data_IF_834159552515
#
_entry.id   IF_834159552515
#
_cell.length_a   1.000
_cell.length_b   1.000
_cell.length_c   1.000
_cell.angle_alpha   90.00
_cell.angle_beta   90.00
_cell.angle_gamma   90.00
#
_symmetry.space_group_name_H-M   'P 1'
#
loop_
_entity.id
_entity.type
_entity.pdbx_description
1 polymer ?
#
# COMPACT_ATOMS: atom_id res chain seq x y z
N UNK A 1 69.42 -60.22 45.24
CA UNK A 1 69.84 -58.63 45.13
C UNK A 1 68.69 -58.12 44.06
N UNK A 2 67.85 -57.69 45.23
CA UNK A 2 67.41 -55.79 44.80
C UNK A 2 67.07 -56.00 43.33
N UNK A 3 65.57 -55.25 42.94
CA UNK A 3 64.77 -54.06 43.88
C UNK A 3 63.67 -54.17 43.79
N UNK A 4 62.48 -54.31 44.39
CA UNK A 4 61.18 -54.08 44.20
C UNK A 4 60.66 -53.07 44.89
N UNK A 5 60.93 -51.45 44.23
CA UNK A 5 61.04 -50.00 45.04
C UNK A 5 59.59 -49.41 44.12
N UNK A 6 58.47 -49.64 44.41
CA UNK A 6 57.44 -49.44 44.05
C UNK A 6 55.79 -50.01 45.10
N UNK A 7 55.67 -49.21 46.28
CA UNK A 7 54.68 -49.58 47.35
C UNK A 7 53.49 -48.38 45.90
N UNK A 8 52.64 -49.00 45.58
CA UNK A 8 51.87 -48.91 44.93
C UNK A 8 50.24 -48.22 45.96
N UNK A 9 50.59 -46.65 46.88
CA UNK A 9 49.83 -46.12 47.99
C UNK A 9 48.22 -46.21 46.68
N UNK A 10 47.48 -47.33 46.89
CA UNK A 10 46.52 -47.52 46.60
C UNK A 10 45.49 -46.03 46.18
N UNK A 11 44.98 -45.49 45.64
CA UNK A 11 44.63 -44.12 45.52
C UNK A 11 43.30 -44.66 45.66
N UNK A 12 42.83 -44.13 47.10
CA UNK A 12 41.24 -44.74 47.34
C UNK A 12 40.45 -44.22 46.52
N UNK A 13 39.89 -44.75 45.94
CA UNK A 13 38.47 -44.66 44.95
C UNK A 13 37.41 -43.17 45.64
N UNK A 14 38.00 -43.00 46.71
CA UNK A 14 37.10 -41.84 47.50
C UNK A 14 37.56 -40.52 47.34
N UNK A 15 38.78 -40.21 47.16
CA UNK A 15 39.19 -39.27 46.39
C UNK A 15 39.23 -38.22 45.29
N UNK A 16 38.68 -39.25 44.18
CA UNK A 16 38.00 -39.24 43.58
C UNK A 16 36.52 -38.13 43.26
N UNK A 17 36.49 -37.16 43.45
CA UNK A 17 35.19 -36.15 43.69
C UNK A 17 34.58 -36.57 42.62
N UNK A 18 33.24 -37.19 42.58
CA UNK A 18 32.62 -37.26 41.70
C UNK A 18 31.64 -36.12 41.28
N UNK A 19 32.50 -35.33 39.97
CA UNK A 19 31.36 -34.56 39.66
C UNK A 19 30.09 -34.30 39.28
N UNK A 20 28.81 -35.44 39.43
CA UNK A 20 28.08 -36.05 39.23
C UNK A 20 26.93 -35.06 39.85
N UNK A 21 27.42 -34.45 41.31
CA UNK A 21 26.63 -33.94 41.97
C UNK A 21 26.57 -32.19 41.66
N UNK A 22 26.92 -31.75 40.65
CA UNK A 22 26.80 -30.63 39.79
C UNK A 22 24.95 -30.75 39.47
N UNK A 23 23.98 -30.39 40.48
CA UNK A 23 22.34 -30.58 40.08
C UNK A 23 22.02 -29.88 38.77
N UNK A 24 22.17 -30.64 38.02
CA UNK A 24 21.43 -29.81 36.45
C UNK A 24 20.26 -28.58 36.86
N UNK A 25 20.53 -27.62 36.47
CA UNK A 25 19.55 -26.60 36.59
C UNK A 25 18.23 -27.48 36.00
N UNK A 26 17.24 -27.55 36.60
CA UNK A 26 16.14 -28.10 36.80
C UNK A 26 15.30 -27.38 35.44
N UNK A 27 15.55 -28.49 34.31
CA UNK A 27 15.17 -27.26 32.72
C UNK A 27 13.35 -27.48 33.32
N UNK A 28 12.74 -26.26 33.71
CA UNK A 28 11.39 -26.24 33.20
C UNK A 28 10.50 -26.59 32.08
N UNK A 29 10.19 -28.15 32.25
CA UNK A 29 9.56 -28.27 31.48
C UNK A 29 8.91 -27.66 30.59
N UNK A 30 9.50 -26.50 29.30
CA UNK A 30 8.05 -26.20 29.04
C UNK A 30 6.96 -26.22 28.32
N UNK A 31 5.91 -26.08 28.64
CA UNK A 31 4.74 -26.97 28.40
C UNK A 31 4.38 -26.03 26.78
N UNK A 32 4.65 -26.91 25.77
CA UNK A 32 4.40 -26.45 24.64
C UNK A 32 2.93 -27.31 24.06
N UNK A 33 1.61 -26.50 24.68
CA UNK A 33 0.39 -26.80 23.91
C UNK A 33 -0.04 -27.16 22.98
N UNK A 34 0.99 -27.93 22.43
CA UNK A 34 0.51 -27.48 20.44
C UNK A 34 -0.51 -27.71 20.18
N UNK A 35 -1.39 -28.86 20.59
CA UNK A 35 -2.66 -28.85 20.40
C UNK A 35 -3.63 -27.68 20.19
N UNK A 36 -3.33 -26.63 21.62
CA UNK A 36 -4.39 -25.49 21.30
C UNK A 36 -3.56 -24.23 20.95
N UNK A 37 -2.29 -24.34 20.52
CA UNK A 37 -1.93 -23.24 19.78
C UNK A 37 -1.93 -23.54 18.29
N UNK A 38 -1.92 -24.99 17.46
CA UNK A 38 -2.26 -25.11 16.27
C UNK A 38 -3.94 -24.45 15.97
N UNK A 39 -4.56 -25.34 17.16
CA UNK A 39 -6.14 -24.79 16.92
C UNK A 39 -6.39 -23.29 16.79
N UNK A 40 -6.16 -22.59 17.78
CA UNK A 40 -5.73 -21.04 17.61
C UNK A 40 -5.39 -20.00 16.02
N UNK A 41 -4.37 -20.87 15.84
CA UNK A 41 -3.44 -20.63 14.66
C UNK A 41 -4.12 -20.68 13.21
N UNK A 42 -5.04 -22.37 13.61
CA UNK A 42 -6.46 -22.43 12.17
C UNK A 42 -7.24 -21.16 11.84
N UNK A 43 -7.84 -21.37 13.13
CA UNK A 43 -8.88 -19.63 13.11
C UNK A 43 -8.72 -18.85 12.84
N UNK A 44 -7.39 -18.38 13.44
CA UNK A 44 -6.99 -17.42 12.86
C UNK A 44 -6.39 -16.68 12.07
N UNK A 45 -6.37 -18.16 10.70
CA UNK A 45 -5.84 -17.87 9.87
C UNK A 45 -7.08 -17.93 9.16
N UNK A 46 -8.09 -18.84 9.54
CA UNK A 46 -9.38 -18.49 8.52
C UNK A 46 -10.09 -17.38 8.79
N UNK A 47 -10.29 -17.08 10.04
CA UNK A 47 -10.73 -15.33 10.29
C UNK A 47 -9.92 -14.52 9.49
N UNK A 48 -8.92 -14.39 9.34
CA UNK A 48 -8.20 -13.47 8.74
C UNK A 48 -8.14 -13.69 6.68
N UNK A 49 -7.92 -15.00 6.32
CA UNK A 49 -7.91 -14.88 4.75
C UNK A 49 -9.33 -15.57 4.40
N UNK A 50 -9.95 -15.73 5.62
CA UNK A 50 -11.92 -15.90 4.79
C UNK A 50 -12.07 -14.51 5.09
N UNK A 51 -12.31 -13.65 5.80
CA UNK A 51 -12.81 -12.17 5.56
C UNK A 51 -12.10 -11.39 4.84
N UNK A 52 -10.56 -11.40 4.88
CA UNK A 52 -10.09 -10.47 4.04
C UNK A 52 -10.59 -11.25 2.45
N UNK A 53 -11.03 -12.24 2.32
CA UNK A 53 -11.25 -13.13 0.58
C UNK A 53 -12.59 -12.35 0.36
N UNK A 54 -13.93 -12.39 1.47
CA UNK A 54 -15.04 -12.26 1.99
C UNK A 54 -15.08 -10.78 1.28
N UNK A 55 -14.12 -9.98 1.37
CA UNK A 55 -14.11 -8.39 1.83
C UNK A 55 -13.43 -8.39 0.34
N UNK A 56 -12.57 -8.54 -0.43
CA UNK A 56 -12.04 -8.20 -1.68
C UNK A 56 -13.40 -8.99 -2.61
N UNK A 57 -13.87 -9.76 -2.09
CA UNK A 57 -15.14 -10.38 -3.16
C UNK A 57 -16.39 -9.65 -3.42
N UNK A 58 -16.37 -8.47 -2.05
CA UNK A 58 -17.88 -7.92 -2.10
C UNK A 58 -17.02 -6.43 -2.62
N UNK A 59 -15.78 -5.95 -2.12
CA UNK A 59 -15.32 -4.94 -2.80
C UNK A 59 -15.79 -4.37 -4.16
N UNK A 60 -15.99 -3.20 -4.58
CA UNK A 60 -16.16 -2.67 -6.14
C UNK A 60 -14.36 -2.63 -6.60
N UNK A 61 -13.79 -3.65 -7.19
CA UNK A 61 -12.33 -3.51 -8.13
C UNK A 61 -13.21 -2.40 -9.38
N UNK A 62 -13.63 -2.51 -9.41
CA UNK A 62 -14.48 -1.49 -11.34
C UNK A 62 -15.12 -0.17 -11.24
N UNK A 63 -14.28 0.82 -9.97
CA UNK A 63 -14.77 1.95 -10.33
C UNK A 63 -13.63 2.39 -10.93
N UNK A 64 -13.65 2.29 -12.56
CA UNK A 64 -14.03 3.08 -13.81
C UNK A 64 -13.99 4.16 -13.71
N UNK A 65 -13.40 5.92 -13.69
CA UNK A 65 -14.08 6.47 -13.80
C UNK A 65 -13.88 7.36 -15.35
N UNK A 66 -15.31 7.50 -15.76
CA UNK A 66 -15.41 7.71 -17.04
C UNK A 66 -15.13 9.63 -17.53
N UNK A 67 -13.77 9.34 -17.81
CA UNK A 67 -13.33 10.58 -18.11
C UNK A 67 -13.97 10.56 -19.43
N UNK A 68 -14.79 11.79 -19.83
CA UNK A 68 -15.32 12.18 -21.27
C UNK A 68 -14.09 13.39 -21.85
N UNK A 69 -13.58 13.01 -22.78
CA UNK A 69 -12.87 13.70 -23.41
C UNK A 69 -13.48 14.57 -24.86
N UNK A 70 -13.50 15.56 -25.09
CA UNK A 70 -14.02 17.01 -26.11
C UNK A 70 -12.79 16.75 -26.86
N UNK A 71 -12.80 16.43 -28.17
CA UNK A 71 -12.40 16.82 -29.31
C UNK A 71 -11.85 18.08 -29.69
N UNK A 72 -11.92 19.08 -29.33
CA UNK A 72 -11.67 20.72 -29.82
C UNK A 72 -10.43 20.86 -31.10
N UNK A 73 -11.38 21.14 -32.03
CA UNK A 73 -10.71 21.71 -33.49
C UNK A 73 -9.45 22.40 -32.82
N UNK A 74 -8.17 22.64 -32.81
CA UNK A 74 -7.04 23.77 -32.82
C UNK A 74 -7.11 24.82 -33.73
N UNK A 75 -8.30 25.17 -33.94
CA UNK A 75 -8.38 26.90 -35.15
C UNK A 75 -7.28 27.55 -34.68
N UNK A 76 -6.15 27.86 -35.65
CA UNK A 76 -5.20 29.15 -35.42
C UNK A 76 -6.53 30.45 -36.00
N UNK A 77 -7.41 30.49 -34.93
CA UNK A 77 -8.32 31.85 -35.33
C UNK A 77 -7.06 32.79 -35.38
N UNK A 78 -6.51 33.14 -35.76
CA UNK A 78 -5.42 34.81 -35.72
C UNK A 78 -6.61 35.68 -36.53
N UNK A 79 -7.37 36.48 -35.46
CA UNK A 79 -7.91 37.66 -35.29
C UNK A 79 -7.08 38.36 -35.98
N UNK A 80 -7.28 38.63 -37.60
CA UNK A 80 -6.68 40.08 -37.92
C UNK A 80 -7.40 41.11 -37.60
N UNK A 81 -7.10 42.06 -36.50
CA UNK A 81 -7.96 42.98 -36.93
C UNK A 81 -7.24 43.95 -37.05
N UNK A 82 -8.27 44.84 -37.67
CA UNK A 82 -8.02 46.11 -38.58
C UNK A 82 -7.36 47.14 -37.77
N UNK A 83 -6.66 47.38 -38.11
CA UNK A 83 -5.92 48.71 -37.11
C UNK A 83 -6.49 50.11 -37.96
N UNK A 84 -7.99 50.12 -37.99
CA UNK A 84 -8.48 51.42 -38.66
C UNK A 84 -9.60 51.67 -37.39
N UNK A 85 -9.44 52.46 -36.57
CA UNK A 85 -10.40 53.32 -35.50
C UNK A 85 -11.18 53.89 -36.47
N UNK A 86 -12.32 53.73 -37.06
CA UNK A 86 -13.48 54.50 -36.78
C UNK A 86 -14.38 54.50 -35.79
N UNK A 87 -14.66 55.27 -34.76
CA UNK A 87 -15.57 55.35 -33.86
C UNK A 87 -16.90 55.11 -34.21
N UNK A 88 -17.81 53.77 -33.85
CA UNK A 88 -19.46 53.38 -34.52
C UNK A 88 -20.06 54.46 -33.44
N UNK A 89 -20.73 55.67 -33.74
CA UNK A 89 -21.90 56.78 -32.78
C UNK A 89 -22.93 55.51 -32.34
N UNK A 90 -23.54 55.22 -33.38
CA UNK A 90 -24.19 54.04 -32.51
C UNK A 90 -24.23 52.51 -33.88
N UNK A 91 -25.25 51.74 -32.66
CA UNK A 91 -25.48 50.15 -33.89
C UNK A 91 -27.14 50.42 -33.37
N UNK A 92 -28.01 50.46 -34.19
CA UNK A 92 -29.15 50.70 -34.72
C UNK A 92 -29.77 49.45 -34.32
N UNK A 93 -28.99 48.45 -34.36
CA UNK A 93 -29.85 46.97 -34.32
C UNK A 93 -28.53 45.40 -33.31
N UNK A 94 -29.71 44.88 -32.79
CA UNK A 94 -29.27 43.63 -32.34
C UNK A 94 -29.33 42.97 -33.19
N UNK A 95 -28.37 41.38 -32.86
CA UNK A 95 -28.07 39.97 -32.97
C UNK A 95 -29.97 39.26 -33.17
N UNK A 96 -30.10 38.94 -34.39
CA UNK A 96 -31.30 38.09 -33.98
C UNK A 96 -32.53 39.46 -35.21
N UNK A 97 -31.87 40.63 -35.69
CA UNK A 97 -33.35 41.41 -35.82
C UNK A 97 -33.72 41.16 -37.66
N UNK A 98 -35.06 41.18 -37.98
CA UNK A 98 -35.24 40.92 -39.00
C UNK A 98 -34.74 42.26 -40.02
N UNK A 99 -34.46 42.66 -40.81
CA UNK A 99 -34.04 43.82 -41.83
C UNK A 99 -34.59 43.89 -43.02
N UNK A 100 -34.98 45.39 -43.26
CA UNK A 100 -35.75 45.71 -44.58
C UNK A 100 -34.66 46.38 -45.63
N UNK A 101 -34.69 46.22 -46.83
CA UNK A 101 -33.65 46.76 -47.89
C UNK A 101 -33.92 48.09 -47.38
N UNK A 102 -32.53 49.06 -47.09
CA UNK A 102 -32.42 50.58 -46.65
C UNK A 102 -32.65 50.94 -45.29
N UNK A 103 -33.06 50.54 -44.49
CA UNK A 103 -32.65 50.19 -42.92
C UNK A 103 -31.39 50.44 -42.69
N UNK A 104 -31.19 51.98 -42.15
CA UNK A 104 -29.85 52.22 -41.23
C UNK A 104 -29.40 51.81 -40.21
N UNK A 105 -28.36 50.61 -40.32
CA UNK A 105 -27.90 49.77 -39.05
C UNK A 105 -26.78 50.31 -38.81
N UNK A 106 -25.90 50.91 -39.19
CA UNK A 106 -25.23 51.81 -38.21
C UNK A 106 -24.59 52.97 -38.23
N UNK A 107 -24.14 54.11 -38.00
CA UNK A 107 -23.96 55.30 -37.88
C UNK A 107 -22.49 55.90 -37.19
N UNK A 108 -21.30 56.15 -38.34
CA UNK A 108 -20.23 56.21 -38.15
C UNK A 108 -20.19 57.91 -38.02
#
# INVERSE_FOLDING_TARGET
MSISMFERKKVSDAEITDVSEVGRPQADAVNIDHGRASRLGWLVLAIGFGGFMLWAALAPLDQGVPAGGQVVVTGNRKTVQNLGAGKVEAILVKDGDEVKSGEVLVRL
#
